data_IF_316066927000
#
_entry.id   IF_316066927000
#
_cell.length_a   1.000
_cell.length_b   1.000
_cell.length_c   1.000
_cell.angle_alpha   90.00
_cell.angle_beta   90.00
_cell.angle_gamma   90.00
#
_symmetry.space_group_name_H-M   'P 1'
#
loop_
_entity.id
_entity.type
_entity.pdbx_description
1 polymer ?
#
# COMPACT_ATOMS: atom_id res chain seq x y z
N UNK A 1 -28.16 14.97 16.93
CA UNK A 1 -26.45 14.72 16.90
C UNK A 1 -26.45 13.39 16.55
N UNK A 2 -26.21 13.20 15.83
CA UNK A 2 -25.89 11.41 15.41
C UNK A 2 -24.33 11.12 15.62
N UNK A 3 -24.49 10.09 16.40
CA UNK A 3 -22.75 9.65 17.28
C UNK A 3 -21.91 8.90 16.11
N UNK A 4 -21.06 9.41 15.93
CA UNK A 4 -19.94 8.89 15.03
C UNK A 4 -19.54 7.45 15.54
N UNK A 5 -19.71 6.45 14.56
CA UNK A 5 -19.27 5.36 15.37
C UNK A 5 -17.71 5.59 14.99
N UNK A 6 -16.89 4.80 16.16
CA UNK A 6 -15.70 5.04 15.85
C UNK A 6 -15.03 3.49 15.16
N UNK A 7 -14.70 3.53 14.08
CA UNK A 7 -13.69 3.08 13.13
C UNK A 7 -13.79 1.43 13.90
N UNK A 8 -14.57 0.93 12.58
CA UNK A 8 -13.89 -0.47 12.19
C UNK A 8 -13.18 -0.36 10.78
N UNK A 9 -11.94 -0.03 11.26
CA UNK A 9 -11.02 0.47 10.50
C UNK A 9 -10.20 -0.72 9.83
N UNK A 10 -10.78 -2.01 8.88
CA UNK A 10 -9.91 -3.01 8.41
C UNK A 10 -8.90 -2.52 7.89
N UNK A 11 -8.06 -3.19 8.53
CA UNK A 11 -6.69 -3.91 8.03
C UNK A 11 -6.21 -3.06 6.96
N UNK A 12 -6.92 -2.61 6.04
CA UNK A 12 -6.63 -2.15 4.88
C UNK A 12 -6.38 -0.63 4.76
N UNK A 13 -6.80 0.19 5.63
CA UNK A 13 -6.76 1.37 5.49
C UNK A 13 -5.77 1.86 6.09
N UNK A 14 -5.06 1.29 6.87
CA UNK A 14 -3.68 1.29 7.70
C UNK A 14 -2.54 1.84 6.83
N UNK A 15 -2.56 0.70 5.74
CA UNK A 15 -1.17 0.72 5.18
C UNK A 15 -1.58 1.87 3.64
N UNK A 16 -2.60 2.15 3.62
CA UNK A 16 -2.87 3.96 2.82
C UNK A 16 -2.26 5.01 3.75
N UNK A 17 -2.65 4.99 4.59
CA UNK A 17 -2.10 6.30 5.81
C UNK A 17 -0.39 5.95 5.82
N UNK A 18 -0.07 4.92 5.95
CA UNK A 18 1.55 4.80 6.55
C UNK A 18 2.09 4.34 5.20
N UNK A 19 2.11 4.31 4.30
CA UNK A 19 2.56 4.23 2.78
C UNK A 19 2.53 5.39 2.11
N UNK A 20 0.94 5.64 2.00
CA UNK A 20 1.06 6.74 1.04
C UNK A 20 2.28 8.22 1.04
N UNK A 21 2.50 8.68 0.16
CA UNK A 21 3.32 9.67 0.03
C UNK A 21 4.86 9.53 0.75
N UNK A 22 4.97 8.40 1.00
CA UNK A 22 6.51 7.90 1.12
C UNK A 22 7.15 6.65 0.05
N UNK A 23 8.74 6.74 -0.47
CA UNK A 23 9.32 5.93 -0.96
C UNK A 23 9.51 4.41 -0.75
N UNK A 24 9.04 3.35 -1.75
CA UNK A 24 9.12 2.42 -1.48
C UNK A 24 10.92 1.63 -1.85
N UNK A 25 11.55 1.54 -0.82
CA UNK A 25 12.88 0.82 -1.57
C UNK A 25 13.35 -0.32 -0.46
N UNK A 26 14.85 -0.81 -0.53
CA UNK A 26 15.04 -1.98 -0.30
C UNK A 26 15.56 -1.79 1.54
N UNK A 27 15.52 -0.75 1.83
CA UNK A 27 16.06 -0.52 3.30
C UNK A 27 14.58 0.68 3.72
N UNK A 28 14.52 0.52 5.23
CA UNK A 28 13.87 1.46 5.86
C UNK A 28 14.52 2.62 6.28
N UNK A 29 13.81 4.19 6.34
CA UNK A 29 14.39 5.17 6.30
C UNK A 29 12.87 6.51 6.66
N UNK A 30 13.20 7.44 7.37
CA UNK A 30 11.80 8.55 7.85
C UNK A 30 11.02 8.71 6.74
N UNK A 31 11.68 8.40 5.62
CA UNK A 31 11.11 8.61 3.70
C UNK A 31 10.80 7.72 2.90
N UNK A 32 11.43 6.65 3.26
CA UNK A 32 11.32 5.41 2.56
C UNK A 32 10.71 3.97 3.40
N UNK A 33 9.95 3.55 2.90
CA UNK A 33 9.58 2.40 3.67
C UNK A 33 9.98 0.62 2.34
N UNK A 34 10.83 0.14 3.68
CA UNK A 34 11.59 -1.37 2.82
C UNK A 34 10.22 -2.54 2.49
N UNK A 35 10.39 -2.72 1.40
CA UNK A 35 9.60 -3.61 1.12
C UNK A 35 9.60 -5.18 1.81
N UNK A 36 10.47 -5.32 3.00
CA UNK A 36 10.79 -5.83 3.77
C UNK A 36 9.66 -6.08 5.24
N UNK A 37 8.99 -4.63 5.02
CA UNK A 37 7.62 -3.93 6.11
C UNK A 37 6.88 -4.46 5.42
N UNK A 38 6.70 -4.86 4.43
CA UNK A 38 5.14 -5.21 3.80
C UNK A 38 4.95 -6.74 4.37
N UNK A 39 3.48 -6.69 4.11
CA UNK A 39 3.12 -7.97 4.46
C UNK A 39 3.40 -9.24 3.67
N UNK A 40 3.51 -10.40 3.78
CA UNK A 40 4.10 -11.39 3.24
C UNK A 40 3.47 -11.73 1.69
N UNK A 41 2.16 -11.18 2.06
CA UNK A 41 1.64 -11.06 0.31
C UNK A 41 1.53 -9.58 -0.04
N UNK A 42 2.47 -9.25 -0.76
CA UNK A 42 2.52 -7.65 -0.86
C UNK A 42 2.76 -7.73 -2.97
N UNK A 43 2.39 -6.68 -3.45
CA UNK A 43 2.99 -6.59 -4.96
C UNK A 43 3.22 -4.99 -5.35
N UNK A 44 4.18 -4.80 -5.67
CA UNK A 44 4.65 -3.84 -6.25
C UNK A 44 3.95 -3.56 -7.52
N UNK A 45 3.23 -2.44 -7.80
CA UNK A 45 3.00 -2.05 -9.51
C UNK A 45 3.43 -0.70 -9.64
N UNK A 46 3.96 -0.57 -11.05
CA UNK A 46 4.37 1.03 -11.40
C UNK A 46 3.29 1.17 -11.55
N UNK A 47 3.04 2.38 -12.28
CA UNK A 47 1.94 3.15 -12.64
C UNK A 47 1.80 2.28 -14.48
N UNK A 48 3.30 1.99 -15.16
CA UNK A 48 3.00 1.68 -16.40
C UNK A 48 3.09 -0.09 -16.79
N UNK A 49 2.73 -0.52 -14.90
CA UNK A 49 2.94 -2.10 -15.04
C UNK A 49 1.32 -2.54 -15.22
N UNK A 50 1.48 -3.55 -16.81
CA UNK A 50 0.43 -4.26 -16.95
C UNK A 50 -0.18 -5.37 -15.72
N UNK A 51 -1.58 -4.84 -15.39
CA UNK A 51 -2.07 -5.51 -14.23
C UNK A 51 -2.58 -7.07 -14.89
N UNK A 52 -1.58 -8.47 -14.41
CA UNK A 52 -2.31 -10.12 -14.72
C UNK A 52 -4.23 -10.11 -13.52
N UNK A 53 -4.88 -10.02 -14.17
CA UNK A 53 -5.81 -10.65 -12.93
C UNK A 53 -5.98 -11.77 -12.24
N UNK A 54 -4.98 -11.32 -11.41
CA UNK A 54 -4.38 -12.27 -10.63
C UNK A 54 -5.55 -11.99 -9.31
N UNK A 55 -6.65 -11.91 -8.65
CA UNK A 55 -7.57 -11.58 -7.85
C UNK A 55 -6.67 -12.48 -6.47
N UNK A 56 -6.50 -11.75 -5.54
CA UNK A 56 -5.88 -12.13 -3.92
C UNK A 56 -6.45 -11.11 -3.36
N UNK A 57 -7.30 -11.61 -2.21
CA UNK A 57 -8.37 -10.09 -1.40
C UNK A 57 -7.50 -9.91 -0.42
N UNK A 58 -6.32 -11.32 -0.07
CA UNK A 58 -5.13 -10.80 1.23
C UNK A 58 -3.86 -10.14 0.76
N UNK A 59 -3.96 -9.85 -0.53
CA UNK A 59 -2.49 -9.22 -0.99
C UNK A 59 -2.37 -7.69 -1.15
N UNK A 60 -1.38 -7.25 -0.22
CA UNK A 60 -1.39 -5.56 -0.69
C UNK A 60 -0.75 -5.34 -1.88
N UNK A 61 -1.32 -4.43 -2.58
CA UNK A 61 -1.13 -4.06 -3.99
C UNK A 61 -0.65 -2.79 -3.48
N UNK A 62 0.57 -2.15 -4.25
CA UNK A 62 1.24 -0.86 -3.45
C UNK A 62 1.37 -0.07 -4.74
N UNK A 63 0.90 0.46 -5.43
CA UNK A 63 1.12 1.45 -6.50
C UNK A 63 1.89 2.73 -6.57
N UNK A 64 3.12 2.40 -7.14
CA UNK A 64 4.32 3.74 -7.30
C UNK A 64 4.44 4.41 -8.23
N UNK A 65 4.88 5.44 -8.59
CA UNK A 65 5.55 6.60 -9.32
C UNK A 65 7.12 6.12 -10.05
N UNK A 66 6.99 6.09 -11.42
CA UNK A 66 8.22 6.74 -11.99
C UNK A 66 9.20 6.56 -10.88
N UNK A 67 9.45 7.74 -10.13
CA UNK A 67 10.03 7.83 -8.56
C UNK A 67 10.03 7.22 -7.87
N UNK A 68 9.40 5.81 -7.81
CA UNK A 68 9.07 4.73 -6.53
C UNK A 68 8.30 5.22 -5.82
N UNK A 69 7.69 6.73 -5.51
CA UNK A 69 6.86 7.23 -4.13
C UNK A 69 4.99 6.40 -4.34
N UNK A 70 5.14 6.02 -3.42
CA UNK A 70 3.58 5.65 -3.52
C UNK A 70 2.82 6.51 -3.33
N UNK A 71 2.11 6.27 -4.52
CA UNK A 71 0.54 6.86 -5.02
C UNK A 71 -0.68 5.86 -4.47
N UNK A 72 -0.99 4.84 -4.32
CA UNK A 72 -2.15 4.41 -4.27
C UNK A 72 -1.88 3.01 -3.40
N UNK A 73 -2.46 2.59 -2.91
CA UNK A 73 -2.60 1.15 -1.99
C UNK A 73 -3.56 0.44 -1.78
N UNK A 74 -3.81 -0.62 -2.55
CA UNK A 74 -5.25 -1.29 -2.60
C UNK A 74 -5.06 -2.50 -2.29
N UNK A 75 -6.47 -3.59 -1.60
CA UNK A 75 -6.14 -4.81 -1.57
C UNK A 75 -6.66 -5.27 -2.47
N UNK A 76 -6.09 -6.74 -3.25
CA UNK A 76 -7.06 -7.25 -4.03
C UNK A 76 -6.36 -8.30 -5.20
#
# INVERSE_FOLDING_TARGET
>A
MPLIDPVTMGNSSDWKTKLLGKSLGDNHSESTFAKKDLPKEHRVLEENSMKTMDHKPERLNVHVDGKGVVRDVSHG
#
